data_IF_284820073708
#
_entry.id   IF_284820073708
#
_cell.length_a   1.000
_cell.length_b   1.000
_cell.length_c   1.000
_cell.angle_alpha   90.00
_cell.angle_beta   90.00
_cell.angle_gamma   90.00
#
_symmetry.space_group_name_H-M   'P 1'
#
loop_
_entity.id
_entity.type
_entity.pdbx_description
1 polymer ?
#
# COMPACT_ATOMS: atom_id res chain seq x y z
N UNK A 1 -25.12 -19.41 -6.27
CA UNK A 1 -23.50 -19.03 -6.24
C UNK A 1 -23.88 -18.15 -7.34
N UNK A 2 -23.65 -18.22 -8.37
CA UNK A 2 -23.35 -17.56 -9.46
C UNK A 2 -24.46 -16.02 -9.49
N UNK A 3 -25.78 -16.36 -9.16
CA UNK A 3 -26.60 -15.33 -9.19
C UNK A 3 -26.29 -14.12 -8.45
N UNK A 4 -25.66 -14.60 -7.38
CA UNK A 4 -25.42 -13.66 -6.23
C UNK A 4 -23.90 -12.60 -6.28
N UNK A 5 -22.98 -13.39 -7.03
CA UNK A 5 -21.63 -12.92 -7.89
C UNK A 5 -21.88 -12.19 -8.89
N UNK A 6 -22.92 -12.00 -9.43
CA UNK A 6 -23.14 -11.25 -10.41
C UNK A 6 -23.99 -9.78 -10.11
N UNK A 7 -24.76 -10.14 -9.23
CA UNK A 7 -25.39 -8.86 -8.23
C UNK A 7 -24.11 -8.60 -7.86
N UNK A 8 -23.30 -9.01 -7.29
CA UNK A 8 -22.23 -8.24 -6.59
C UNK A 8 -21.28 -7.15 -7.34
N UNK A 9 -20.95 -7.94 -8.88
CA UNK A 9 -20.09 -7.47 -10.01
C UNK A 9 -20.72 -6.46 -10.72
N UNK A 10 -22.18 -6.41 -10.71
CA UNK A 10 -23.37 -5.22 -11.25
C UNK A 10 -22.69 -4.29 -10.32
N UNK A 11 -22.89 -4.22 -9.09
CA UNK A 11 -23.12 -4.01 -7.62
C UNK A 11 -21.69 -2.47 -7.87
N UNK A 12 -20.68 -3.40 -7.79
CA UNK A 12 -18.85 -2.78 -8.20
C UNK A 12 -19.49 -2.13 -9.24
N UNK A 13 -19.61 -2.67 -10.31
CA UNK A 13 -19.28 -2.08 -11.88
C UNK A 13 -20.22 -1.05 -12.02
N UNK A 14 -21.45 -0.31 -11.20
CA UNK A 14 -22.30 1.16 -10.64
C UNK A 14 -21.49 1.68 -9.98
N UNK A 15 -20.24 1.15 -9.11
CA UNK A 15 -19.85 2.12 -8.14
C UNK A 15 -18.74 2.85 -8.95
N UNK A 16 -17.69 2.09 -9.63
CA UNK A 16 -16.75 2.40 -10.32
C UNK A 16 -17.29 3.27 -11.28
N UNK A 17 -18.59 3.29 -11.97
CA UNK A 17 -19.08 3.93 -12.94
C UNK A 17 -19.25 5.43 -12.53
N UNK A 18 -19.84 5.78 -10.91
CA UNK A 18 -20.04 6.81 -10.09
C UNK A 18 -18.29 7.24 -9.78
N UNK A 19 -17.74 6.60 -9.27
CA UNK A 19 -15.94 6.88 -8.89
C UNK A 19 -15.55 7.90 -10.12
N UNK A 20 -15.54 7.54 -11.64
CA UNK A 20 -15.50 7.74 -12.24
C UNK A 20 -16.09 9.50 -12.83
N UNK A 21 -16.77 9.54 -12.60
CA UNK A 21 -18.32 10.84 -12.59
C UNK A 21 -17.44 11.68 -11.51
N UNK A 22 -17.84 11.05 -10.40
CA UNK A 22 -17.21 12.07 -9.19
C UNK A 22 -15.48 12.73 -9.86
N UNK A 23 -14.96 11.92 -9.62
CA UNK A 23 -13.29 12.18 -10.50
C UNK A 23 -13.60 13.41 -11.93
N UNK A 24 -14.72 13.28 -12.35
CA UNK A 24 -14.67 14.37 -13.74
C UNK A 24 -14.76 14.97 -12.84
N UNK A 25 -16.24 15.15 -12.05
CA UNK A 25 -16.62 16.93 -11.84
C UNK A 25 -16.16 17.37 -10.54
N UNK A 26 -15.00 16.82 -9.96
CA UNK A 26 -14.47 16.78 -8.71
C UNK A 26 -14.36 18.31 -8.43
N UNK A 27 -13.53 19.48 -9.13
CA UNK A 27 -13.54 20.84 -9.15
C UNK A 27 -14.69 21.14 -8.64
N UNK A 28 -15.71 20.65 -8.79
CA UNK A 28 -17.62 21.06 -8.78
C UNK A 28 -18.41 20.97 -7.78
N UNK A 29 -17.66 19.70 -7.33
CA UNK A 29 -18.52 18.89 -5.84
C UNK A 29 -18.33 19.40 -4.62
N UNK A 30 -18.99 19.90 -3.71
CA UNK A 30 -18.60 20.33 -2.22
C UNK A 30 -18.36 18.69 -1.27
N UNK A 31 -16.88 19.02 -1.00
CA UNK A 31 -16.28 17.81 -0.13
C UNK A 31 -16.01 16.69 -1.14
N UNK A 32 -16.15 16.75 -2.37
CA UNK A 32 -15.51 15.95 -3.54
C UNK A 32 -14.48 14.72 -3.10
N UNK A 33 -13.40 15.21 -2.66
CA UNK A 33 -12.34 14.22 -1.64
C UNK A 33 -13.23 13.44 -0.66
N UNK A 34 -14.21 13.78 0.09
CA UNK A 34 -14.93 12.87 0.62
C UNK A 34 -15.66 12.30 0.28
N UNK A 35 -16.76 12.96 -0.99
CA UNK A 35 -17.79 11.88 -1.71
C UNK A 35 -16.54 10.71 -2.14
N UNK A 36 -15.62 10.71 -2.96
CA UNK A 36 -14.61 9.88 -3.54
C UNK A 36 -14.09 9.03 -2.36
N UNK A 37 -13.91 9.21 -1.08
CA UNK A 37 -13.60 8.51 -0.61
C UNK A 37 -14.63 7.32 0.19
N UNK A 38 -15.70 8.12 0.26
CA UNK A 38 -16.92 7.19 0.76
C UNK A 38 -17.04 6.24 -0.36
N UNK A 39 -17.28 6.46 -1.59
CA UNK A 39 -17.42 5.71 -2.72
C UNK A 39 -16.08 4.54 -2.83
N UNK A 40 -15.23 4.99 -2.57
CA UNK A 40 -13.99 3.96 -2.81
C UNK A 40 -14.22 3.07 -1.56
N UNK A 41 -14.39 3.72 -0.56
CA UNK A 41 -14.90 2.69 1.12
C UNK A 41 -15.98 1.83 0.48
N UNK A 42 -16.77 1.80 0.51
CA UNK A 42 -17.98 1.15 -0.25
C UNK A 42 -17.39 0.14 -1.24
N UNK A 43 -16.88 0.23 -2.45
CA UNK A 43 -16.23 -0.56 -3.21
C UNK A 43 -15.28 -1.60 -2.70
N UNK A 44 -14.33 -1.01 -1.83
CA UNK A 44 -13.67 -2.08 -0.94
C UNK A 44 -13.86 -2.85 -0.11
N UNK A 45 -15.41 -2.45 0.45
CA UNK A 45 -16.29 -3.18 1.17
C UNK A 45 -16.89 -4.61 0.31
N UNK A 46 -17.01 -3.71 -0.96
CA UNK A 46 -17.47 -4.99 -1.56
C UNK A 46 -16.82 -6.40 -1.94
N UNK A 47 -15.23 -5.19 -2.69
CA UNK A 47 -14.12 -6.03 -2.70
C UNK A 47 -13.96 -7.28 -1.48
N UNK A 48 -14.07 -6.81 -0.42
CA UNK A 48 -13.26 -7.66 0.67
C UNK A 48 -14.25 -8.07 0.66
N UNK A 49 -15.71 -8.63 0.58
CA UNK A 49 -16.74 -9.25 0.70
C UNK A 49 -16.44 -10.44 -0.30
N UNK A 50 -16.58 -9.90 -1.84
CA UNK A 50 -16.14 -10.45 -2.73
C UNK A 50 -14.79 -11.75 -2.53
N UNK A 51 -14.11 -11.24 -1.65
CA UNK A 51 -12.84 -12.25 -1.72
C UNK A 51 -13.13 -13.25 -0.50
N UNK A 52 -13.53 -12.46 0.21
CA UNK A 52 -14.09 -13.89 1.41
C UNK A 52 -14.75 -15.30 0.95
N UNK A 53 -15.71 -14.74 0.06
CA UNK A 53 -16.65 -15.68 -0.79
C UNK A 53 -16.10 -16.35 -2.54
N UNK A 54 -14.65 -15.91 -2.34
CA UNK A 54 -13.82 -16.10 -3.25
C UNK A 54 -12.74 -16.99 -2.38
N UNK A 55 -12.81 -18.21 -1.48
CA UNK A 55 -11.61 -18.87 -1.03
C UNK A 55 -10.93 -19.27 -1.90
N UNK A 56 -9.60 -18.96 -2.45
CA UNK A 56 -8.60 -19.60 -3.05
C UNK A 56 -7.76 -20.11 -2.14
N UNK A 57 -7.62 -21.65 -1.80
CA UNK A 57 -6.97 -22.12 -1.52
C UNK A 57 -5.80 -22.18 -2.22
N UNK A 58 -4.21 -21.50 -1.29
CA UNK A 58 -3.00 -21.23 -1.82
C UNK A 58 -2.00 -22.12 -0.61
N UNK A 59 -0.99 -22.96 -1.05
CA UNK A 59 0.08 -23.90 -0.78
C UNK A 59 1.02 -23.11 -0.40
N UNK A 60 1.41 -21.97 -0.80
CA UNK A 60 2.69 -21.27 -0.83
C UNK A 60 2.36 -19.70 -0.25
N UNK A 61 2.69 -18.67 0.75
CA UNK A 61 3.25 -17.56 0.80
C UNK A 61 4.17 -16.94 0.25
N UNK A 62 4.11 -15.68 -0.13
CA UNK A 62 5.61 -14.95 -0.31
C UNK A 62 6.41 -14.49 0.42
N UNK A 63 7.83 -15.10 0.49
CA UNK A 63 8.56 -14.68 1.77
C UNK A 63 9.23 -13.33 1.85
N UNK A 64 8.41 -11.94 0.70
CA UNK A 64 8.35 -10.99 1.37
C UNK A 64 7.23 -10.13 1.85
N UNK A 65 6.36 -10.38 1.24
CA UNK A 65 5.01 -9.59 1.55
C UNK A 65 4.03 -10.57 2.56
N UNK A 66 4.27 -11.95 2.72
CA UNK A 66 3.83 -12.73 3.39
C UNK A 66 2.09 -13.21 3.01
N UNK A 67 2.20 -12.77 1.40
CA UNK A 67 0.48 -12.97 0.46
C UNK A 67 0.97 -14.42 0.22
N UNK A 68 -0.75 -15.16 -0.22
CA UNK A 68 -0.44 -16.29 -0.72
C UNK A 68 -0.12 -15.96 -2.24
N UNK A 69 0.34 -16.76 -2.74
CA UNK A 69 0.73 -16.99 -4.39
C UNK A 69 -0.18 -18.15 -4.72
N UNK A 70 -0.90 -17.61 -5.98
CA UNK A 70 -2.20 -17.98 -6.74
C UNK A 70 -1.61 -19.00 -7.68
N UNK A 71 -2.29 -20.38 -7.50
CA UNK A 71 -1.38 -21.35 -8.73
C UNK A 71 -1.27 -20.57 -10.07
N UNK A 72 -1.93 -19.42 -10.54
CA UNK A 72 -2.10 -18.29 -11.69
C UNK A 72 -1.19 -17.43 -11.64
N UNK A 73 -0.17 -17.17 -10.21
CA UNK A 73 1.12 -16.46 -10.07
C UNK A 73 2.16 -17.49 -10.64
N UNK A 74 3.01 -16.76 -11.48
CA UNK A 74 4.60 -17.33 -11.78
C UNK A 74 5.23 -16.65 -10.45
N UNK A 75 5.81 -17.18 -9.57
CA UNK A 75 6.12 -16.54 -8.40
C UNK A 75 8.04 -16.60 -8.70
N UNK A 76 8.56 -15.89 -8.30
CA UNK A 76 10.50 -16.09 -8.61
C UNK A 76 10.50 -16.92 -7.66
N UNK A 77 11.23 -17.97 -7.56
CA UNK A 77 11.83 -19.21 -6.89
C UNK A 77 13.46 -18.69 -6.67
N UNK A 78 14.08 -18.55 -5.36
CA UNK A 78 15.71 -18.34 -5.07
C UNK A 78 16.15 -19.28 -4.00
N UNK A 79 17.18 -18.92 -3.77
CA UNK A 79 17.54 -19.88 -2.26
C UNK A 79 17.62 -21.57 -2.96
N UNK A 80 18.35 -22.61 -1.94
CA UNK A 80 18.45 -24.24 -2.40
C UNK A 80 17.31 -24.51 -2.22
N UNK A 81 16.55 -25.37 -3.32
CA UNK A 81 15.42 -25.74 -4.24
C UNK A 81 14.54 -25.02 -4.08
N UNK A 82 14.47 -23.47 -4.00
CA UNK A 82 13.54 -22.74 -4.68
C UNK A 82 12.71 -22.55 -2.85
N UNK A 83 13.30 -22.42 -1.80
CA UNK A 83 12.82 -22.07 -0.64
C UNK A 83 12.49 -21.00 -0.48
N UNK A 84 12.99 -19.74 -0.91
CA UNK A 84 12.01 -18.51 -1.31
C UNK A 84 11.26 -17.80 -2.00
N UNK A 85 10.21 -17.96 -2.18
CA UNK A 85 9.08 -17.25 -3.32
C UNK A 85 9.03 -15.81 -3.33
N UNK A 86 9.02 -15.16 -4.49
CA UNK A 86 8.50 -13.63 -4.63
C UNK A 86 7.09 -13.95 -5.66
N UNK A 87 6.34 -13.27 -4.98
CA UNK A 87 5.02 -13.02 -5.78
C UNK A 87 5.71 -11.68 -7.26
N UNK A 88 4.74 -11.46 -8.17
CA UNK A 88 5.08 -10.88 -8.70
C UNK A 88 4.53 -9.34 -8.41
N UNK A 89 4.29 -8.94 -7.55
CA UNK A 89 3.30 -7.86 -6.92
C UNK A 89 4.48 -7.61 -6.37
N UNK A 90 5.18 -8.22 -5.47
CA UNK A 90 6.59 -7.50 -5.43
C UNK A 90 7.98 -7.15 -5.92
N UNK A 91 7.42 -7.96 -7.19
CA UNK A 91 8.67 -7.53 -8.53
C UNK A 91 8.32 -6.42 -8.64
N UNK A 92 6.91 -6.22 -9.38
CA UNK A 92 6.52 -5.17 -9.76
C UNK A 92 6.70 -3.87 -8.58
N UNK A 93 6.58 -4.19 -7.18
CA UNK A 93 6.60 -2.91 -6.29
C UNK A 93 8.29 -2.25 -6.16
N UNK A 94 9.36 -3.41 -6.38
CA UNK A 94 10.47 -3.36 -6.34
C UNK A 94 11.22 -2.93 -7.98
N UNK A 95 10.72 -2.88 -9.04
CA UNK A 95 10.56 -2.49 -10.33
C UNK A 95 10.23 -0.85 -10.70
N UNK A 96 9.13 -0.40 -9.45
CA UNK A 96 8.83 0.97 -9.37
C UNK A 96 9.98 1.81 -9.15
N UNK A 97 10.67 1.57 -7.95
CA UNK A 97 12.09 2.59 -7.73
C UNK A 97 12.78 3.00 -8.72
N UNK A 98 12.73 4.07 -8.67
CA UNK A 98 13.84 4.52 -10.21
C UNK A 98 15.18 5.72 -9.58
N UNK A 99 15.92 5.71 -9.94
CA UNK A 99 16.94 6.86 -9.96
C UNK A 99 16.61 8.34 -10.67
N UNK A 100 16.93 9.12 -9.58
CA UNK A 100 16.32 10.16 -10.55
C UNK A 100 16.34 10.32 -11.70
N UNK A 101 17.73 10.26 -12.36
CA UNK A 101 17.61 9.93 -14.01
C UNK A 101 16.66 9.28 -15.19
N UNK A 102 16.33 8.00 -14.47
CA UNK A 102 15.38 7.69 -15.01
C UNK A 102 13.49 8.27 -14.83
N UNK A 103 13.63 8.77 -13.46
CA UNK A 103 12.42 9.29 -13.77
C UNK A 103 12.10 10.52 -14.23
N UNK A 104 13.40 11.44 -14.61
CA UNK A 104 13.21 12.38 -15.73
C UNK A 104 12.96 12.09 -16.75
N UNK A 105 13.53 10.78 -17.08
CA UNK A 105 13.49 11.01 -18.90
C UNK A 105 12.26 9.88 -19.08
N UNK A 106 11.72 9.29 -18.04
CA UNK A 106 9.86 9.23 -18.30
C UNK A 106 9.17 10.36 -18.09
N UNK A 107 9.51 10.80 -17.50
CA UNK A 107 8.65 12.83 -17.23
C UNK A 107 8.61 13.15 -18.66
N UNK A 108 9.48 13.15 -19.24
CA UNK A 108 9.90 13.93 -20.56
C UNK A 108 10.49 15.39 -19.64
N UNK A 109 11.15 15.67 -18.56
CA UNK A 109 11.42 16.81 -18.35
C UNK A 109 12.98 16.98 -18.68
N UNK A 110 12.81 18.10 -19.00
CA UNK A 110 14.18 19.22 -20.05
C UNK A 110 15.13 19.45 -19.27
N UNK A 111 15.20 19.99 -18.05
CA UNK A 111 16.00 20.61 -17.12
C UNK A 111 16.67 19.15 -16.41
N UNK A 112 18.34 18.41 -16.86
CA UNK A 112 18.35 17.19 -15.46
C UNK A 112 18.46 18.03 -14.75
N UNK A 113 18.42 16.93 -13.31
CA UNK A 113 18.74 17.20 -11.77
C UNK A 113 17.63 17.92 -11.45
N UNK A 114 16.00 18.45 -12.02
CA UNK A 114 14.80 19.04 -11.43
C UNK A 114 14.83 18.30 -10.28
N UNK A 115 14.16 16.82 -10.67
CA UNK A 115 13.69 15.63 -9.51
C UNK A 115 14.93 15.76 -8.28
N UNK A 116 16.11 16.07 -8.20
CA UNK A 116 17.21 16.04 -7.34
C UNK A 116 17.09 17.02 -6.40
N UNK A 117 16.60 18.03 -7.49
CA UNK A 117 16.44 19.23 -6.15
C UNK A 117 15.31 19.49 -5.63
N UNK A 118 14.08 18.50 -6.23
CA UNK A 118 12.88 18.56 -5.73
C UNK A 118 12.89 17.70 -4.07
N UNK A 119 13.66 16.38 -4.45
CA UNK A 119 13.73 15.40 -3.39
C UNK A 119 14.69 16.56 -2.01
N UNK A 120 15.33 17.59 -1.92
CA UNK A 120 15.75 18.11 -1.58
C UNK A 120 15.20 19.00 -0.59
N UNK A 121 13.90 19.75 -1.34
CA UNK A 121 13.09 20.84 -1.04
C UNK A 121 11.56 20.17 -1.01
N UNK A 122 10.49 20.37 -2.24
CA UNK A 122 9.04 19.80 -2.10
C UNK A 122 8.56 18.56 -1.54
N UNK A 123 9.75 17.65 -1.79
CA UNK A 123 9.26 16.40 -1.49
C UNK A 123 9.88 15.56 -0.51
N UNK A 124 10.33 16.21 0.77
CA UNK A 124 11.22 15.97 1.92
C UNK A 124 10.19 15.26 2.60
N UNK A 125 8.98 15.62 3.05
CA UNK A 125 7.87 14.71 3.47
C UNK A 125 7.96 13.19 3.01
N UNK A 126 7.88 13.16 2.14
CA UNK A 126 7.86 11.50 1.60
C UNK A 126 9.23 10.80 1.73
N UNK A 127 10.29 11.56 2.26
CA UNK A 127 11.29 10.67 2.68
C UNK A 127 11.26 9.78 4.53
N UNK A 128 10.47 10.61 5.46
CA UNK A 128 9.74 9.84 6.30
C UNK A 128 9.30 8.36 5.68
N UNK A 129 8.28 8.31 4.64
CA UNK A 129 7.98 7.33 4.41
C UNK A 129 8.29 6.64 3.55
N UNK A 130 9.88 6.59 3.46
CA UNK A 130 10.49 5.96 2.54
C UNK A 130 10.19 5.71 0.92
N UNK A 131 8.80 6.18 0.81
CA UNK A 131 9.37 6.37 -0.88
C UNK A 131 10.19 6.99 -1.98
N UNK A 132 10.94 8.47 -0.72
CA UNK A 132 12.10 8.65 -1.21
C UNK A 132 13.50 8.40 -0.50
N UNK A 133 14.46 8.04 -1.04
CA UNK A 133 15.57 7.96 -0.14
C UNK A 133 16.56 8.46 -1.26
N UNK A 134 18.06 8.71 -0.10
CA UNK A 134 19.45 9.02 -0.66
C UNK A 134 20.06 7.90 -0.63
N UNK A 135 20.52 7.80 -1.71
CA UNK A 135 21.76 6.02 -1.79
C UNK A 135 23.02 6.77 -2.44
N UNK A 136 23.79 7.25 -1.02
CA UNK A 136 24.89 8.09 -1.39
C UNK A 136 24.73 8.91 -2.16
N UNK A 137 25.56 9.16 -3.78
CA UNK A 137 25.25 10.59 -4.71
C UNK A 137 24.11 10.25 -5.05
N UNK A 138 23.14 9.50 -5.16
CA UNK A 138 21.78 9.26 -6.03
C UNK A 138 20.63 9.08 -5.17
N UNK A 139 19.45 9.92 -5.88
CA UNK A 139 18.40 9.30 -4.97
C UNK A 139 17.55 8.64 -5.84
N UNK A 140 17.09 7.24 -4.63
CA UNK A 140 16.04 6.21 -4.92
C UNK A 140 14.84 6.85 -4.68
N UNK A 141 13.71 6.80 -6.18
CA UNK A 141 12.55 7.87 -5.89
C UNK A 141 11.27 6.72 -6.31
N UNK A 142 10.06 6.10 -5.87
CA UNK A 142 9.18 5.16 -6.05
C UNK A 142 8.53 5.88 -7.11
N UNK A 143 8.21 5.30 -8.43
CA UNK A 143 7.53 5.86 -9.38
C UNK A 143 6.22 6.96 -9.12
N UNK A 144 5.10 6.08 -8.17
CA UNK A 144 4.08 7.09 -7.42
C UNK A 144 4.45 8.54 -6.99
N UNK A 145 5.75 8.66 -6.75
CA UNK A 145 5.91 10.25 -6.80
C UNK A 145 5.70 10.99 -8.31
N UNK A 146 5.98 10.53 -9.45
CA UNK A 146 5.12 11.23 -10.33
C UNK A 146 3.67 11.49 -10.77
N UNK A 147 3.37 10.68 -10.53
CA UNK A 147 1.50 10.56 -10.26
C UNK A 147 1.23 11.87 -8.83
N UNK A 148 1.84 11.61 -7.95
CA UNK A 148 2.00 12.17 -6.78
C UNK A 148 2.04 14.09 -6.76
N UNK A 149 2.95 14.09 -7.74
CA UNK A 149 3.37 15.40 -7.57
C UNK A 149 3.96 15.97 -8.86
N UNK A 150 4.15 15.13 -10.42
CA UNK A 150 4.29 15.76 -11.22
C UNK A 150 3.34 16.01 -11.78
N UNK A 151 2.41 14.71 -12.05
CA UNK A 151 1.16 14.67 -12.48
C UNK A 151 -0.25 15.97 -12.58
N UNK A 152 -0.25 16.20 -11.04
CA UNK A 152 -1.36 16.70 -10.52
C UNK A 152 -0.84 18.21 -10.84
N UNK A 153 0.60 18.41 -10.45
CA UNK A 153 1.40 19.80 -10.83
C UNK A 153 2.18 20.04 -9.37
N UNK A 154 3.79 20.56 -9.78
CA UNK A 154 4.30 20.46 -8.79
C UNK A 154 3.96 21.47 -7.27
N UNK A 155 3.08 21.24 -6.26
CA UNK A 155 2.54 22.10 -5.70
C UNK A 155 2.92 21.39 -4.06
N UNK A 156 3.48 21.90 -3.14
CA UNK A 156 3.89 21.40 -1.96
C UNK A 156 2.69 20.77 -1.24
N UNK A 157 1.35 21.61 -1.40
CA UNK A 157 0.41 21.26 -0.32
C UNK A 157 -0.09 19.69 -0.62
N UNK A 158 -0.15 19.12 -2.11
CA UNK A 158 -0.47 17.99 -2.51
C UNK A 158 0.09 16.70 -1.72
N UNK A 159 1.31 16.89 -1.21
CA UNK A 159 2.48 16.17 -0.46
C UNK A 159 2.43 16.54 1.44
N UNK A 160 1.53 17.70 1.74
CA UNK A 160 1.84 17.89 3.74
C UNK A 160 0.37 17.76 3.89
N UNK A 161 -0.73 17.71 3.78
CA UNK A 161 -1.42 17.45 4.15
C UNK A 161 -2.26 16.53 3.28
N UNK A 162 -2.57 15.18 3.73
CA UNK A 162 -3.81 14.38 3.76
C UNK A 162 -5.17 14.69 3.61
N UNK A 163 -5.99 14.88 2.67
CA UNK A 163 -7.36 15.70 2.71
C UNK A 163 -8.00 15.55 4.35
N UNK A 164 -7.56 14.44 4.75
CA UNK A 164 -8.03 14.01 6.29
C UNK A 164 -7.24 14.91 7.51
N UNK A 165 -5.85 15.53 7.14
CA UNK A 165 -5.56 16.45 7.76
C UNK A 165 -6.01 17.86 7.51
N UNK A 166 -6.41 18.02 6.55
CA UNK A 166 -6.91 19.51 5.74
C UNK A 166 -9.04 19.43 6.58
N UNK A 167 -9.50 18.05 6.75
CA UNK A 167 -10.42 18.23 7.25
C UNK A 167 -10.65 18.51 8.80
N UNK A 168 -9.60 17.69 9.36
CA UNK A 168 -9.20 18.09 10.75
C UNK A 168 -8.90 19.40 11.48
N UNK A 169 -8.20 19.92 10.46
CA UNK A 169 -7.89 21.29 10.60
C UNK A 169 -9.07 22.43 10.13
N UNK A 170 -10.01 22.02 9.60
CA UNK A 170 -11.12 22.56 9.20
C UNK A 170 -11.96 22.40 10.49
N UNK A 171 -11.93 21.43 10.80
CA UNK A 171 -12.83 21.22 11.90
C UNK A 171 -12.63 21.94 13.50
N UNK A 172 -11.16 21.74 13.17
CA UNK A 172 -10.29 22.60 14.41
C UNK A 172 -10.76 24.17 14.07
N UNK A 173 -10.75 24.77 13.03
CA UNK A 173 -10.93 25.93 12.68
C UNK A 173 -12.36 26.46 13.00
N UNK A 174 -13.60 25.14 12.62
CA UNK A 174 -14.79 25.74 13.42
C UNK A 174 -15.19 25.73 14.58
N UNK A 175 -14.36 24.75 15.18
CA UNK A 175 -14.91 24.92 16.81
C UNK A 175 -14.29 25.89 17.18
N UNK A 176 -12.49 26.59 16.79
CA UNK A 176 -12.72 27.74 17.56
C UNK A 176 -13.46 29.19 17.55
N UNK A 177 -14.08 29.07 15.78
CA UNK A 177 -15.34 29.82 15.73
C UNK A 177 -16.50 29.58 16.24
N UNK A 178 -16.73 28.39 16.96
CA UNK A 178 -18.16 28.17 17.42
C UNK A 178 -17.35 29.28 18.61
N UNK A 179 -16.28 28.67 19.39
CA UNK A 179 -16.21 29.11 20.76
C UNK A 179 -15.94 30.57 20.71
N UNK A 180 -15.61 31.21 20.15
CA UNK A 180 -14.96 33.02 20.13
C UNK A 180 -16.58 33.74 19.34
N UNK A 181 -17.72 32.52 18.69
CA UNK A 181 -19.42 33.34 18.93
C UNK A 181 -19.98 33.10 20.22
N UNK A 182 -19.73 31.93 20.86
CA UNK A 182 -20.20 31.70 21.81
C UNK A 182 -19.67 33.02 23.17
N UNK A 183 -18.40 33.31 23.01
CA UNK A 183 -17.60 34.30 23.86
C UNK A 183 -18.39 35.78 23.42
N UNK A 184 -18.76 35.79 21.96
CA UNK A 184 -19.07 37.25 21.73
C UNK A 184 -20.70 37.22 22.14
N UNK A 185 -21.36 35.77 22.35
CA UNK A 185 -23.13 35.67 22.32
C UNK A 185 -23.88 36.66 23.09
N UNK A 186 -23.34 37.51 23.91
CA UNK A 186 -23.76 38.71 24.68
C UNK A 186 -23.91 39.79 23.59
N UNK A 187 -22.95 40.41 23.00
CA UNK A 187 -22.76 41.34 22.11
C UNK A 187 -23.16 41.30 20.46
N UNK A 188 -23.24 39.89 20.20
CA UNK A 188 -23.94 39.91 18.86
C UNK A 188 -25.24 39.47 18.82
N UNK A 189 -26.23 40.07 18.60
CA UNK A 189 -27.84 39.74 18.52
C UNK A 189 -27.94 38.34 17.26
N UNK A 190 -28.77 37.65 17.56
CA UNK A 190 -28.88 36.94 16.58
C UNK A 190 -27.92 35.28 16.46
N UNK A 191 -26.48 36.12 17.04
CA UNK A 191 -25.70 35.13 17.10
C UNK A 191 -26.13 33.46 16.97
N UNK A 192 -26.98 33.05 17.82
CA UNK A 192 -27.80 31.68 18.03
C UNK A 192 -27.86 30.66 16.78
N UNK A 193 -28.33 31.78 15.94
CA UNK A 193 -28.47 30.34 14.56
C UNK A 193 -27.68 30.48 13.74
N UNK A 194 -26.22 30.91 13.91
CA UNK A 194 -25.04 30.85 13.44
C UNK A 194 -24.34 29.77 14.23
N UNK A 195 -24.29 29.88 15.73
CA UNK A 195 -23.94 28.58 16.84
C UNK A 195 -24.34 27.68 16.33
N UNK A 196 -25.95 27.22 15.86
CA UNK A 196 -26.63 26.32 15.47
C UNK A 196 -25.68 25.73 14.64
N UNK A 197 -25.42 26.69 13.58
CA UNK A 197 -24.93 26.24 11.91
C UNK A 197 -23.85 25.63 12.08
N UNK A 198 -23.10 25.92 13.21
CA UNK A 198 -21.42 25.85 12.87
C UNK A 198 -21.84 24.32 13.81
N UNK A 199 -22.85 23.99 14.81
CA UNK A 199 -22.58 22.85 15.62
C UNK A 199 -23.08 22.12 14.71
N UNK A 200 -23.71 22.04 13.62
CA UNK A 200 -24.53 21.17 12.82
C UNK A 200 -23.28 20.83 11.61
N UNK A 201 -22.56 21.75 10.82
CA UNK A 201 -20.98 21.71 10.27
C UNK A 201 -20.19 20.84 10.65
N UNK A 202 -19.72 21.22 12.57
CA UNK A 202 -18.34 20.53 13.63
C UNK A 202 -19.23 18.92 14.00
N UNK A 203 -20.57 18.81 14.12
CA UNK A 203 -20.93 17.60 13.92
C UNK A 203 -20.66 16.27 12.59
N UNK A 204 -20.85 16.97 11.84
CA UNK A 204 -20.86 16.44 10.10
C UNK A 204 -19.47 15.85 10.07
N UNK A 205 -18.83 17.13 10.35
CA UNK A 205 -17.43 17.21 10.00
C UNK A 205 -16.61 16.10 11.00
N UNK A 206 -16.96 16.33 12.00
CA UNK A 206 -16.55 14.97 13.40
C UNK A 206 -16.78 13.70 12.80
N UNK A 207 -17.91 13.72 12.51
CA UNK A 207 -18.44 12.35 12.78
C UNK A 207 -17.73 11.90 11.36
N UNK A 208 -17.17 12.38 10.03
CA UNK A 208 -16.37 12.40 8.83
C UNK A 208 -15.11 11.80 9.20
N UNK A 209 -14.27 12.84 10.04
CA UNK A 209 -13.23 12.30 10.51
C UNK A 209 -13.15 11.26 11.14
N UNK A 210 -14.05 11.07 12.47
CA UNK A 210 -14.02 9.56 13.04
C UNK A 210 -14.32 8.82 12.20
N UNK A 211 -15.37 8.55 11.28
CA UNK A 211 -15.06 7.50 10.17
C UNK A 211 -13.80 7.12 9.82
N UNK A 212 -13.13 8.10 9.42
CA UNK A 212 -11.87 7.65 9.31
C UNK A 212 -10.52 7.07 9.82
N UNK A 213 -10.69 8.39 11.01
CA UNK A 213 -9.50 7.66 12.10
C UNK A 213 -10.10 6.47 13.08
N UNK A 214 -11.28 6.25 12.74
CA UNK A 214 -11.74 5.26 13.74
C UNK A 214 -11.37 3.56 13.09
N UNK A 215 -10.34 3.98 12.02
CA UNK A 215 -10.21 2.45 11.00
C UNK A 215 -11.03 1.45 10.80
N UNK A 216 -12.90 1.97 10.75
CA UNK A 216 -13.73 1.37 10.29
C UNK A 216 -14.16 0.72 9.15
N UNK A 217 -13.20 1.84 7.97
CA UNK A 217 -12.82 1.20 6.56
C UNK A 217 -11.77 0.48 6.35
N UNK A 218 -12.00 -0.43 5.35
CA UNK A 218 -10.84 -1.86 5.18
C UNK A 218 -10.10 -0.81 3.89
N UNK A 219 -8.90 -0.32 4.40
CA UNK A 219 -7.96 0.07 3.30
C UNK A 219 -7.06 -0.98 2.41
N UNK A 220 -7.08 -1.17 1.20
CA UNK A 220 -6.15 -2.04 0.07
C UNK A 220 -5.01 -1.22 0.43
N UNK A 221 -3.55 -1.64 0.13
CA UNK A 221 -2.37 -1.44 -0.56
C UNK A 221 -2.28 -1.06 -1.72
N UNK A 222 -2.39 0.11 -2.48
CA UNK A 222 -2.35 0.10 -3.58
C UNK A 222 -1.00 -0.29 -4.70
N UNK A 223 -0.15 -1.02 -4.11
CA UNK A 223 0.92 -1.62 -4.32
C UNK A 223 0.49 -3.26 -4.87
N UNK A 224 0.34 -4.21 -3.15
CA UNK A 224 0.14 -5.44 -3.15
C UNK A 224 -1.12 -5.67 -3.11
N UNK A 225 -2.29 -5.14 -3.31
CA UNK A 225 -4.09 -5.31 -3.19
C UNK A 225 -4.27 -6.11 -1.99
N UNK A 226 -3.28 -5.79 -0.78
CA UNK A 226 -4.05 -6.13 0.56
C UNK A 226 -4.11 -5.40 1.31
N UNK A 227 -5.42 -6.27 1.80
CA UNK A 227 -6.49 -5.79 2.95
C UNK A 227 -5.06 -4.66 4.51
N UNK A 228 -5.26 -3.52 4.87
CA UNK A 228 -4.15 -3.22 5.44
C UNK A 228 -5.09 -3.17 6.71
N UNK A 229 -4.90 -4.41 8.03
CA UNK A 229 -5.97 -4.61 9.02
C UNK A 229 -4.91 -3.96 9.88
N UNK A 230 -3.85 -3.36 10.08
CA UNK A 230 -2.85 -2.65 10.94
C UNK A 230 -3.81 -1.23 11.67
N UNK A 231 -4.14 -1.10 13.26
CA UNK A 231 -4.67 -0.47 13.90
C UNK A 231 -3.76 1.01 13.70
N UNK A 232 -4.03 1.60 12.86
CA UNK A 232 -3.73 3.13 12.64
C UNK A 232 -4.02 3.82 10.96
N UNK A 233 -4.10 4.83 11.01
CA UNK A 233 -4.18 5.70 9.97
C UNK A 233 -3.14 5.14 8.49
N UNK A 234 -3.79 4.65 7.59
CA UNK A 234 -2.46 4.50 6.59
C UNK A 234 -2.09 5.90 6.24
N UNK A 235 -0.49 5.69 6.08
CA UNK A 235 -0.02 6.86 4.92
C UNK A 235 -0.99 6.91 3.68
N UNK A 236 -1.62 8.45 3.73
CA UNK A 236 -2.19 9.25 2.67
C UNK A 236 -2.01 10.15 1.76
N UNK A 237 -1.21 9.60 0.46
CA UNK A 237 -0.80 10.45 -0.30
C UNK A 237 -2.13 10.55 -1.11
N UNK A 238 -2.76 11.69 -1.19
CA UNK A 238 -3.98 11.66 -2.00
C UNK A 238 -4.94 10.48 -1.36
N UNK A 239 -5.07 9.58 -2.68
CA UNK A 239 -5.97 8.22 -2.86
C UNK A 239 -4.98 7.24 -2.48
N UNK A 240 -3.68 7.40 -2.91
CA UNK A 240 -2.52 6.21 -2.67
C UNK A 240 -2.30 5.73 -0.95
N UNK A 241 -2.20 4.52 -0.87
CA UNK A 241 -1.92 3.85 0.18
C UNK A 241 -0.50 2.62 0.19
N UNK A 242 0.36 2.38 0.99
CA UNK A 242 1.47 1.59 0.97
C UNK A 242 0.98 1.00 2.71
N UNK A 243 1.18 -0.35 2.52
CA UNK A 243 1.58 -1.45 3.68
C UNK A 243 3.00 -1.24 3.99
N UNK A 244 2.87 -1.71 5.38
CA UNK A 244 4.41 -1.59 6.15
C UNK A 244 5.17 -2.33 5.37
N UNK A 245 4.80 -3.95 5.16
CA UNK A 245 5.55 -4.65 3.88
C UNK A 245 5.65 -3.96 3.25
N UNK A 246 5.16 -3.58 2.30
CA UNK A 246 5.33 -3.17 0.80
C UNK A 246 6.78 -1.66 1.25
N UNK A 247 6.52 -0.78 2.17
CA UNK A 247 7.58 -0.21 2.90
C UNK A 247 8.70 -0.72 3.19
N UNK A 248 8.93 -1.80 3.47
CA UNK A 248 9.88 -2.58 3.65
C UNK A 248 10.58 -3.04 2.95
N UNK A 249 9.82 -3.64 1.71
CA UNK A 249 10.37 -4.37 0.17
C UNK A 249 11.05 -3.16 -0.98
N UNK A 250 9.99 -1.71 -0.66
CA UNK A 250 10.62 -0.85 -1.16
C UNK A 250 11.92 -0.03 -0.71
N UNK A 251 12.25 -0.23 0.76
CA UNK A 251 13.34 0.36 1.77
C UNK A 251 14.80 -0.44 1.20
N UNK A 252 14.59 -1.70 1.17
CA UNK A 252 15.38 -3.07 0.49
C UNK A 252 16.32 -2.83 -0.66
N UNK A 253 15.40 -2.02 -1.63
CA UNK A 253 16.22 -1.61 -3.02
C UNK A 253 17.44 -0.58 -3.05
N UNK A 254 18.53 -1.00 -3.50
CA UNK A 254 19.73 -0.24 -3.28
C UNK A 254 20.69 -0.46 -4.53
N UNK A 255 21.65 0.37 -4.42
CA UNK A 255 22.57 0.72 -5.05
C UNK A 255 23.76 -0.11 -4.97
N UNK A 256 24.36 -0.88 -6.41
CA UNK A 256 25.71 -1.72 -6.01
C UNK A 256 26.41 -1.45 -5.05
N UNK A 257 26.97 -0.04 -4.80
CA UNK A 257 27.87 0.70 -3.88
C UNK A 257 27.12 0.19 -2.56
N UNK A 258 25.81 0.49 -2.24
CA UNK A 258 25.39 0.74 -1.43
C UNK A 258 25.30 -1.01 -0.75
N UNK A 259 25.32 -1.47 -1.63
CA UNK A 259 24.95 -2.84 -1.10
C UNK A 259 26.03 -4.03 -0.97
N UNK A 260 27.07 -3.28 -1.10
CA UNK A 260 28.34 -3.71 -1.08
C UNK A 260 29.42 -3.44 0.36
N UNK A 261 28.44 -2.23 0.94
CA UNK A 261 29.12 -1.21 2.45
C UNK A 261 28.06 -1.99 3.19
N UNK A 262 26.94 -2.39 3.08
CA UNK A 262 26.09 -2.74 3.64
C UNK A 262 26.41 -4.33 4.38
N UNK A 263 27.02 -5.19 3.36
CA UNK A 263 27.46 -6.45 3.60
C UNK A 263 28.40 -6.53 3.76
N UNK A 264 29.11 -5.56 3.51
CA UNK A 264 30.90 -5.81 4.02
C UNK A 264 31.42 -6.47 2.89
N UNK A 265 31.32 -6.36 1.11
CA UNK A 265 31.69 -6.56 0.48
C UNK A 265 32.51 -5.68 -0.17
N UNK A 266 33.97 -6.16 -0.28
CA UNK A 266 34.66 -5.31 -1.47
C UNK A 266 34.09 -4.37 -2.36
N UNK A 267 34.80 -3.51 -3.02
CA UNK A 267 34.38 -2.49 -3.46
C UNK A 267 34.08 -2.89 -4.73
N UNK A 268 33.27 -3.11 -5.71
CA UNK A 268 32.84 -3.34 -7.30
C UNK A 268 33.08 -4.83 -7.36
N UNK A 269 32.66 -5.51 -6.70
CA UNK A 269 32.68 -7.00 -6.39
C UNK A 269 31.50 -7.32 -7.38
N UNK A 270 30.02 -6.84 -6.67
CA UNK A 270 29.27 -6.90 -7.80
C UNK A 270 29.01 -6.20 -9.08
N UNK A 271 29.61 -5.33 -9.69
CA UNK A 271 30.20 -4.73 -10.89
C UNK A 271 30.98 -5.76 -11.44
N UNK A 272 31.92 -6.39 -10.74
CA UNK A 272 32.52 -7.41 -11.43
C UNK A 272 32.00 -8.60 -11.92
N UNK A 273 30.98 -9.38 -11.19
CA UNK A 273 30.37 -10.41 -11.22
C UNK A 273 28.92 -10.38 -12.33
N UNK A 274 28.53 -9.34 -12.18
CA UNK A 274 27.76 -8.70 -13.75
C UNK A 274 28.36 -8.66 -14.63
N UNK A 275 29.68 -8.55 -14.88
CA UNK A 275 30.16 -8.26 -15.82
C UNK A 275 30.64 -10.42 -16.75
N UNK A 276 30.82 -10.43 -15.42
CA UNK A 276 30.87 -12.19 -15.47
C UNK A 276 29.48 -13.12 -15.65
N UNK A 277 28.14 -12.07 -16.14
CA UNK A 277 27.18 -13.11 -16.29
C UNK A 277 26.57 -13.49 -15.08
N UNK A 278 27.04 -13.56 -14.09
CA UNK A 278 26.99 -14.18 -13.28
C UNK A 278 25.19 -13.49 -11.82
N UNK A 279 25.23 -12.34 -12.79
CA UNK A 279 23.78 -11.51 -11.97
C UNK A 279 22.80 -12.18 -12.99
N UNK A 280 23.04 -12.69 -14.20
CA UNK A 280 22.11 -12.62 -15.20
C UNK A 280 20.37 -13.26 -14.52
N UNK A 281 20.77 -14.25 -14.07
CA UNK A 281 18.99 -14.58 -13.38
C UNK A 281 18.79 -13.79 -12.85
N UNK A 282 18.93 -13.31 -12.04
CA UNK A 282 18.62 -11.60 -11.30
C UNK A 282 17.81 -10.85 -12.21
N UNK A 283 18.40 -10.74 -13.31
CA UNK A 283 18.43 -9.38 -14.52
C UNK A 283 16.43 -9.60 -15.00
N UNK A 284 16.92 -11.37 -15.16
CA UNK A 284 15.44 -11.48 -16.01
C UNK A 284 14.11 -11.61 -14.98
N UNK A 285 14.48 -11.45 -13.63
CA UNK A 285 13.09 -11.40 -13.05
C UNK A 285 13.24 -9.98 -12.32
N UNK A 286 14.19 -9.02 -12.90
CA UNK A 286 14.03 -7.38 -12.61
C UNK A 286 14.55 -7.35 -10.95
N UNK A 287 15.29 -8.54 -10.64
CA UNK A 287 15.54 -8.04 -8.87
C UNK A 287 17.12 -7.71 -9.57
N UNK A 288 17.48 -7.41 -10.28
CA UNK A 288 18.90 -6.87 -10.56
C UNK A 288 18.61 -5.98 -12.03
N UNK A 289 18.93 -4.30 -11.51
CA UNK A 289 18.41 -3.95 -13.00
C UNK A 289 19.25 -2.13 -13.44
N UNK A 290 19.31 -2.03 -13.87
CA UNK A 290 19.96 -0.74 -14.42
C UNK A 290 18.75 0.27 -14.50
N UNK A 291 18.67 1.49 -14.06
CA UNK A 291 18.41 2.49 -13.69
C UNK A 291 19.15 4.04 -14.66
N UNK A 292 18.62 4.70 -15.46
CA UNK A 292 19.36 5.65 -15.90
C UNK A 292 20.96 4.34 -16.46
N UNK A 293 21.98 5.33 -15.40
CA UNK A 293 23.54 5.24 -15.25
C UNK A 293 23.78 4.81 -14.05
N UNK A 294 23.05 3.92 -13.06
CA UNK A 294 22.79 3.44 -11.95
C UNK A 294 22.48 1.95 -11.92
N UNK A 295 23.14 0.95 -11.11
CA UNK A 295 22.38 -0.35 -10.66
C UNK A 295 21.73 -0.52 -9.62
N UNK A 296 20.74 -1.26 -9.62
CA UNK A 296 20.11 -0.91 -8.48
C UNK A 296 19.67 -2.55 -8.37
N UNK A 297 19.83 -2.94 -6.84
CA UNK A 297 19.94 -4.42 -6.35
C UNK A 297 18.66 -4.44 -5.20
N UNK A 298 18.04 -5.47 -5.25
CA UNK A 298 16.94 -5.73 -3.88
C UNK A 298 17.91 -6.73 -3.07
N UNK A 299 17.94 -6.44 -1.72
CA UNK A 299 18.79 -7.19 -0.80
C UNK A 299 19.06 -8.31 -1.03
N UNK A 300 17.66 -9.21 -1.36
CA UNK A 300 17.37 -10.60 -1.75
C UNK A 300 18.74 -10.95 -2.60
N UNK A 301 18.77 -10.88 -3.40
CA UNK A 301 20.02 -10.92 -4.31
C UNK A 301 21.48 -10.99 -3.92
N UNK A 302 21.59 -10.12 -2.67
CA UNK A 302 22.64 -10.22 -2.01
C UNK A 302 23.13 -11.86 -1.19
N UNK A 303 21.60 -11.40 -0.38
CA UNK A 303 21.47 -12.76 0.58
C UNK A 303 21.65 -14.24 -0.18
N UNK A 304 20.80 -14.28 -1.22
CA UNK A 304 20.99 -15.65 -2.35
C UNK A 304 22.70 -15.83 -2.32
N UNK A 305 23.08 -14.97 -2.76
CA UNK A 305 24.49 -14.61 -3.70
C UNK A 305 26.09 -14.93 -3.06
N UNK A 306 25.51 -14.25 -1.96
CA UNK A 306 26.97 -14.23 -0.85
C UNK A 306 26.64 -14.33 0.16
N UNK A 307 25.50 -14.84 0.47
CA UNK A 307 25.31 -14.95 2.54
C UNK A 307 24.45 -16.41 2.89
N UNK A 308 24.19 -16.87 1.76
CA UNK A 308 23.02 -17.74 1.87
C UNK A 308 21.68 -17.34 2.34
N UNK A 309 20.59 -17.63 1.51
CA UNK A 309 19.64 -17.19 2.25
C UNK A 309 19.13 -18.34 2.85
N UNK A 310 18.70 -18.25 4.41
CA UNK A 310 17.78 -18.65 5.70
C UNK A 310 16.97 -18.87 4.76
N UNK A 311 16.56 -20.15 4.72
CA UNK A 311 15.02 -20.56 5.07
C UNK A 311 14.18 -20.09 6.21
N UNK A 312 13.12 -19.23 5.80
CA UNK A 312 12.35 -19.44 7.17
C UNK A 312 12.29 -20.48 7.05
N UNK A 313 12.07 -21.11 8.32
CA UNK A 313 11.86 -22.72 8.45
C UNK A 313 10.56 -22.83 8.39
N UNK A 314 10.06 -23.65 6.74
CA UNK A 314 8.41 -23.64 6.91
C UNK A 314 8.50 -24.67 8.05
N UNK A 315 7.64 -24.72 9.05
CA UNK A 315 7.09 -25.81 9.75
C UNK A 315 6.94 -27.13 8.29
N UNK A 316 8.12 -27.74 8.33
CA UNK A 316 7.97 -29.25 7.89
C UNK A 316 7.01 -29.73 8.88
N UNK A 317 5.30 -29.76 8.17
CA UNK A 317 4.73 -30.44 8.45
C UNK A 317 5.08 -31.93 8.75
N UNK A 318 6.10 -32.85 9.55
CA UNK A 318 5.51 -33.73 10.36
C UNK A 318 4.04 -33.96 10.69
N UNK A 319 3.55 -34.78 10.07
CA UNK A 319 1.65 -35.23 9.71
C UNK A 319 1.17 -34.32 11.03
N UNK A 320 -0.07 -33.31 10.64
CA UNK A 320 -0.76 -33.19 11.73
C UNK A 320 -1.21 -34.13 12.51
N UNK A 321 -0.94 -34.60 13.24
CA UNK A 321 -1.95 -35.31 14.55
C UNK A 321 -2.95 -34.35 14.33
N UNK A 322 -4.11 -34.48 14.06
CA UNK A 322 -4.84 -33.36 14.02
C UNK A 322 -5.63 -34.09 15.78
N UNK A 323 -5.51 -32.66 16.31
CA UNK A 323 -5.45 -32.39 17.78
C UNK A 323 -6.55 -33.20 18.64
N UNK A 324 -6.51 -34.13 19.08
CA UNK A 324 -7.22 -35.51 19.48
C UNK A 324 -8.38 -34.74 20.18
N UNK A 325 -8.62 -33.35 20.42
CA UNK A 325 -9.74 -32.77 20.75
C UNK A 325 -10.28 -32.33 19.61
N UNK A 326 -10.27 -32.13 18.49
CA UNK A 326 -10.75 -31.64 17.32
C UNK A 326 -11.18 -33.11 16.30
N UNK A 327 -10.45 -34.37 16.65
CA UNK A 327 -11.29 -35.66 16.04
C UNK A 327 -12.44 -35.82 17.05
N UNK A 328 -12.63 -35.62 18.11
CA UNK A 328 -13.55 -36.03 18.74
C UNK A 328 -14.88 -35.70 19.17
N UNK A 329 -14.75 -33.65 18.91
CA UNK A 329 -15.64 -32.72 18.36
C UNK A 329 -16.03 -33.06 16.90
N UNK A 330 -15.26 -33.48 16.21
CA UNK A 330 -15.75 -33.54 14.43
C UNK A 330 -16.44 -35.41 14.44
N UNK A 331 -16.39 -36.05 15.23
CA UNK A 331 -16.74 -37.40 15.71
C UNK A 331 -17.92 -37.25 16.20
N UNK A 332 -18.30 -36.91 17.05
CA UNK A 332 -19.40 -36.37 18.17
C UNK A 332 -20.03 -35.59 17.10
N UNK A 333 -20.03 -34.93 16.33
CA UNK A 333 -21.00 -33.69 15.46
C UNK A 333 -21.47 -34.86 14.37
N UNK A 334 -20.44 -35.82 13.85
CA UNK A 334 -21.28 -36.57 12.61
C UNK A 334 -21.90 -37.40 13.50
N UNK A 335 -21.68 -38.54 14.51
CA UNK A 335 -22.72 -39.04 15.27
C UNK A 335 -23.78 -38.44 15.95
N UNK A 336 -24.30 -37.67 15.76
CA UNK A 336 -25.53 -36.98 15.97
C UNK A 336 -26.05 -36.51 14.87
N UNK A 337 -25.51 -36.26 14.06
CA UNK A 337 -25.85 -36.08 12.93
C UNK A 337 -26.60 -37.10 12.10
N UNK A 338 -25.93 -38.22 12.13
CA UNK A 338 -26.53 -39.90 11.93
C UNK A 338 -27.72 -40.25 12.63
N UNK A 339 -27.50 -40.22 14.17
CA UNK A 339 -28.36 -40.28 15.24
C UNK A 339 -29.73 -39.28 14.92
N UNK A 340 -29.86 -38.39 14.49
CA UNK A 340 -30.87 -37.12 14.00
C UNK A 340 -31.54 -37.94 12.57
N UNK A 341 -30.28 -38.56 12.01
CA UNK A 341 -31.10 -39.55 10.21
C UNK A 341 -31.69 -41.06 10.88
N UNK A 342 -31.33 -41.52 11.58
CA UNK A 342 -32.00 -42.58 12.17
C UNK A 342 -33.48 -42.58 12.98
N UNK A 343 -33.88 -41.46 13.66
CA UNK A 343 -34.74 -41.28 14.18
C UNK A 343 -35.87 -40.62 13.47
N UNK A 344 -36.07 -40.76 12.16
CA UNK A 344 -36.82 -40.29 11.31
C UNK A 344 -36.70 -41.48 10.54
#
# INVERSE_FOLDING_TARGET
>A
MSMLMDDYNKRLSQLHSTLDILLKEYDRLPDAAYQVFSIEAEIRSFELRKDRLNLEFSHFNCSMCKQKITDADEPVRMGAKGSFMICPRCIRTINQIKGTTELEEQLGLKSPGTVKQDCEGPLKPLQAEKLIRKSEKCWLVHEVVADLFYRVGRRRNNLLHSWIEEMSDRLNMLKDQKQLLDELRTLIPDSHTQILSLQFQIQDLQTKVDRIKGGKLPYRCSQCGVWIKEGGNPTFFGTYTICSNCKEVVSNVMTTSEAEKKHGLTSGTIRRDNSRGLLDKYKKHGLFRMSGKIWLIHDVVILDKYKELKSEDTPVMQGSEISSDLSQRSASIFNRVMESRRGD
#
